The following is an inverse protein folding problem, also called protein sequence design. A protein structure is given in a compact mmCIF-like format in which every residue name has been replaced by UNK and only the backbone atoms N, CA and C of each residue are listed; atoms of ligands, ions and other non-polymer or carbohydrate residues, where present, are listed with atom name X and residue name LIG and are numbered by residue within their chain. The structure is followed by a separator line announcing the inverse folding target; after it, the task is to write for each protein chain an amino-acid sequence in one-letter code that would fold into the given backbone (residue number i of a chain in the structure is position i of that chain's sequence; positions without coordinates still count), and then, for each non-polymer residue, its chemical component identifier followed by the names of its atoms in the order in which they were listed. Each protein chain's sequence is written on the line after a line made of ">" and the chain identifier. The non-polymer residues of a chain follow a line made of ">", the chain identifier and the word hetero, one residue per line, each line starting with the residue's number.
data_IF_080652880946
#
_entry.id   IF_080652880946
#
_cell.length_a   1.000
_cell.length_b   1.000
_cell.length_c   1.000
_cell.angle_alpha   90.00
_cell.angle_beta   90.00
_cell.angle_gamma   90.00
#
_symmetry.space_group_name_H-M   'P 1'
#
loop_
_entity.id
_entity.type
_entity.pdbx_description
1 polymer ?
#
# COMPACT_ATOMS: atom_id res chain seq x y z
N UNK A 1 -0.62 7.64 14.80
CA UNK A 1 -0.63 7.79 13.25
C UNK A 1 -1.62 9.30 13.13
N UNK A 2 -1.32 10.57 12.37
CA UNK A 2 -2.57 11.28 12.13
C UNK A 2 -3.68 10.93 11.77
N UNK A 3 -4.66 11.24 12.51
CA UNK A 3 -5.95 11.12 12.40
C UNK A 3 -6.43 11.51 11.40
N UNK A 4 -6.17 12.40 10.32
CA UNK A 4 -6.40 12.38 8.61
C UNK A 4 -5.95 10.90 7.99
N UNK A 5 -4.46 10.49 8.36
CA UNK A 5 -4.46 9.07 7.34
C UNK A 5 -4.95 8.15 7.84
N UNK A 6 -5.26 7.94 9.45
CA UNK A 6 -6.32 6.67 9.94
C UNK A 6 -7.09 6.65 8.82
N UNK A 7 -8.31 7.40 8.85
CA UNK A 7 -9.48 8.11 8.33
C UNK A 7 -9.58 7.60 6.92
N UNK A 8 -8.74 8.40 6.07
CA UNK A 8 -8.38 7.81 4.26
C UNK A 8 -7.82 6.31 4.45
N UNK A 9 -7.00 5.68 5.22
CA UNK A 9 -6.38 4.36 4.80
C UNK A 9 -7.64 3.73 5.33
N UNK A 10 -8.29 4.20 6.25
CA UNK A 10 -9.88 2.86 6.63
C UNK A 10 -11.41 3.22 5.86
N UNK A 11 -11.26 4.39 5.70
CA UNK A 11 -12.55 4.75 4.49
C UNK A 11 -12.21 4.76 3.04
N UNK A 12 -10.77 4.90 2.41
CA UNK A 12 -10.81 4.53 1.08
C UNK A 12 -9.89 3.45 0.89
N UNK A 13 -8.65 3.56 1.53
CA UNK A 13 -7.69 2.54 1.33
C UNK A 13 -7.98 1.23 1.51
N UNK A 14 -8.54 1.00 2.54
CA UNK A 14 -9.29 -0.54 2.82
C UNK A 14 -10.02 -1.32 1.97
N UNK A 15 -10.89 -0.15 1.40
CA UNK A 15 -12.11 -0.50 0.22
C UNK A 15 -11.42 -0.97 -0.91
N UNK A 16 -10.59 -0.44 -1.61
CA UNK A 16 -9.76 -0.26 -2.79
C UNK A 16 -8.56 -1.45 -2.65
N UNK A 17 -7.99 -1.67 -1.37
CA UNK A 17 -7.22 -3.14 -1.43
C UNK A 17 -8.09 -4.45 -1.36
N UNK A 18 -9.24 -4.56 -0.84
CA UNK A 18 -10.37 -5.58 -1.39
C UNK A 18 -10.02 -5.12 -2.49
N UNK A 19 -10.71 -4.72 -3.67
CA UNK A 19 -11.00 -4.80 -5.33
C UNK A 19 -10.01 -4.91 -5.98
N UNK A 20 -8.63 -4.82 -5.39
CA UNK A 20 -7.47 -4.24 -6.90
C UNK A 20 -6.20 -6.05 -5.64
N UNK A 21 -6.01 -5.71 -4.44
CA UNK A 21 -5.55 -6.91 -4.09
C UNK A 21 -6.00 -7.62 -2.17
N UNK A 22 -7.33 -8.51 -2.74
CA UNK A 22 -7.63 -8.97 -1.88
C UNK A 22 -6.75 -10.17 -1.40
N UNK A 23 -6.65 -9.80 0.29
CA UNK A 23 -6.44 -11.10 1.08
C UNK A 23 -6.53 -12.80 0.53
N UNK A 24 -6.25 -13.26 0.28
CA UNK A 24 -6.57 -14.85 -0.17
C UNK A 24 -6.60 -15.74 0.67
N UNK A 25 -6.73 -15.85 2.08
CA UNK A 25 -6.57 -16.46 3.04
C UNK A 25 -7.09 -18.26 2.86
N UNK A 26 -8.16 -18.53 2.00
CA UNK A 26 -8.60 -19.81 2.02
C UNK A 26 -6.94 -20.40 0.53
N UNK A 27 -6.49 -19.71 0.27
CA UNK A 27 -5.43 -20.47 -0.59
C UNK A 27 -4.12 -20.60 0.68
N UNK A 28 -3.89 -20.01 1.42
CA UNK A 28 -3.16 -19.93 2.58
C UNK A 28 -3.48 -20.88 3.88
N UNK A 29 -4.93 -21.53 3.85
CA UNK A 29 -4.79 -22.32 4.93
C UNK A 29 -4.84 -23.46 3.98
N UNK A 30 -5.21 -23.67 2.67
CA UNK A 30 -4.72 -25.01 1.89
C UNK A 30 -3.06 -25.31 1.78
N UNK A 31 -2.51 -23.99 1.56
CA UNK A 31 -0.82 -24.62 1.56
C UNK A 31 -0.59 -24.41 3.29
N UNK A 32 -0.82 -24.45 4.33
CA UNK A 32 -0.57 -24.66 5.60
C UNK A 32 -1.15 -26.34 5.57
N UNK A 33 -2.06 -26.16 5.76
CA UNK A 33 -2.55 -27.93 5.28
C UNK A 33 -1.99 -28.81 5.10
N UNK A 34 -1.33 -28.28 3.54
CA UNK A 34 -0.43 -29.45 3.10
C UNK A 34 1.24 -29.50 3.66
N UNK A 35 1.50 -28.20 4.72
CA UNK A 35 2.85 -29.00 5.57
C UNK A 35 2.24 -29.33 6.91
N UNK A 36 2.43 -30.73 7.08
CA UNK A 36 2.40 -31.29 8.47
C UNK A 36 2.66 -30.66 9.47
N UNK A 37 2.46 -29.37 9.89
CA UNK A 37 2.14 -27.80 11.09
C UNK A 37 1.84 -28.20 12.06
N UNK A 38 1.78 -28.33 13.39
CA UNK A 38 1.21 -28.35 14.69
C UNK A 38 -0.12 -26.72 14.24
N UNK A 39 -0.99 -27.22 15.26
CA UNK A 39 -2.14 -26.41 15.18
C UNK A 39 -2.02 -25.02 15.54
N UNK A 40 -0.52 -24.56 16.55
CA UNK A 40 -0.42 -23.76 17.24
C UNK A 40 0.53 -22.59 16.24
N UNK A 41 1.81 -23.46 15.74
CA UNK A 41 2.52 -23.51 14.55
C UNK A 41 1.64 -22.50 13.15
N UNK A 42 0.41 -23.45 13.10
CA UNK A 42 -0.21 -22.75 11.53
C UNK A 42 -0.69 -21.84 11.90
N UNK A 43 -1.50 -20.87 13.25
CA UNK A 43 -2.26 -20.36 13.79
C UNK A 43 -1.06 -19.09 13.50
N UNK A 44 0.13 -19.43 13.95
CA UNK A 44 0.91 -17.91 14.23
C UNK A 44 1.61 -17.77 13.01
N UNK A 45 1.44 -19.04 12.24
CA UNK A 45 1.78 -18.40 10.33
C UNK A 45 1.20 -17.26 9.58
N UNK A 46 -0.26 -18.08 9.77
CA UNK A 46 -1.49 -17.02 9.27
C UNK A 46 -1.63 -15.91 10.00
N UNK A 47 -1.50 -15.37 11.54
CA UNK A 47 -1.19 -14.73 11.82
C UNK A 47 -0.21 -13.02 11.25
N UNK A 48 1.09 -14.40 11.39
CA UNK A 48 2.37 -13.47 10.92
C UNK A 48 1.90 -12.83 9.16
N UNK A 49 1.48 -13.97 8.53
CA UNK A 49 0.80 -13.77 6.96
C UNK A 49 -0.06 -12.46 6.69
N UNK A 50 -1.04 -12.68 7.62
CA UNK A 50 -1.50 -11.32 7.70
C UNK A 50 -1.21 -9.80 8.30
N UNK A 51 -0.83 -9.85 9.00
CA UNK A 51 -0.26 -8.98 9.76
C UNK A 51 1.28 -8.53 8.49
N UNK A 52 2.16 -9.11 7.79
CA UNK A 52 2.54 -8.69 6.85
C UNK A 52 2.02 -8.69 5.54
N UNK A 53 0.75 -8.74 5.28
CA UNK A 53 -0.18 -7.89 4.28
C UNK A 53 -0.64 -6.80 4.71
N UNK A 54 -1.04 -6.27 5.68
CA UNK A 54 -1.45 -5.28 6.29
C UNK A 54 -0.74 -4.56 6.28
N UNK A 55 1.15 -4.86 6.84
CA UNK A 55 1.63 -3.72 6.91
C UNK A 55 2.35 -3.31 5.40
N UNK A 56 2.46 -4.29 4.46
CA UNK A 56 2.46 -4.12 2.62
C UNK A 56 1.76 -2.99 1.89
N UNK A 57 0.42 -3.55 2.57
CA UNK A 57 -0.82 -2.77 1.91
C UNK A 57 -0.87 -1.48 2.70
N UNK A 58 -0.79 -0.66 3.98
CA UNK A 58 -0.11 0.66 4.74
C UNK A 58 0.88 1.60 3.81
N UNK A 59 1.94 0.76 3.80
CA UNK A 59 3.08 0.89 3.29
C UNK A 59 2.62 1.27 1.61
N UNK A 60 2.11 0.52 0.95
CA UNK A 60 1.65 0.66 -0.47
C UNK A 60 1.08 1.78 -0.09
N UNK A 61 0.00 2.03 0.32
CA UNK A 61 -1.14 3.54 0.09
C UNK A 61 0.29 4.32 0.80
N UNK A 62 1.08 4.45 1.53
CA UNK A 62 1.64 5.75 2.10
C UNK A 62 2.46 6.11 0.74
N UNK A 63 3.00 5.07 -0.36
CA UNK A 63 3.91 5.88 -0.99
C UNK A 63 3.08 6.21 -2.42
N UNK A 64 1.83 5.20 -2.51
CA UNK A 64 0.66 5.69 -3.36
C UNK A 64 0.17 7.34 -3.53
N UNK A 65 -0.55 7.57 -1.98
CA UNK A 65 -1.05 8.72 -1.57
C UNK A 65 0.08 9.65 -2.05
N UNK A 66 1.33 9.35 -1.41
CA UNK A 66 2.22 10.61 -1.68
C UNK A 66 2.55 11.22 -3.24
N UNK A 67 2.72 10.02 -3.76
CA UNK A 67 2.89 10.31 -5.09
C UNK A 67 1.18 10.74 -6.06
N UNK A 68 0.12 10.08 -5.95
CA UNK A 68 -1.23 10.91 -6.28
C UNK A 68 -1.19 12.97 -5.99
N UNK A 69 -0.92 12.80 -4.89
CA UNK A 69 -0.74 14.56 -3.84
C UNK A 69 0.11 15.45 -5.02
N UNK A 70 1.26 14.72 -4.94
CA UNK A 70 3.11 15.22 -5.52
C UNK A 70 2.47 15.55 -7.17
N UNK A 71 1.33 14.48 -7.50
CA UNK A 71 1.41 14.92 -8.74
C UNK A 71 0.60 15.61 -9.49
N UNK A 72 -0.96 16.09 -7.85
CA UNK A 72 -2.27 16.60 -8.42
C UNK A 72 -1.46 18.38 -8.33
N UNK A 73 -0.48 17.98 -6.99
CA UNK A 73 0.03 19.72 -6.78
C UNK A 73 1.04 20.60 -7.71
N UNK A 74 1.31 19.68 -8.93
CA UNK A 74 1.96 20.85 -9.83
C UNK A 74 3.32 20.55 -9.60
N UNK A 75 4.31 20.36 -8.19
CA UNK A 75 5.58 20.43 -7.87
C UNK A 75 6.41 19.98 -9.00
N UNK A 76 5.80 18.61 -10.03
CA UNK A 76 6.48 17.81 -11.36
C UNK A 76 6.44 18.96 -12.65
N UNK A 77 5.13 19.53 -12.88
CA UNK A 77 5.23 20.88 -14.07
C UNK A 77 6.17 21.53 -13.73
N UNK A 78 6.20 22.64 -12.63
CA UNK A 78 6.92 24.02 -12.82
C UNK A 78 8.64 23.49 -12.77
N UNK A 79 9.49 22.65 -12.74
CA UNK A 79 10.50 22.23 -13.17
C UNK A 79 11.00 22.14 -14.59
N UNK A 80 10.09 21.41 -15.22
CA UNK A 80 10.21 21.47 -16.91
C UNK A 80 9.64 23.11 -17.30
N UNK A 81 8.49 23.45 -16.65
CA UNK A 81 8.32 24.96 -17.47
C UNK A 81 9.65 25.93 -17.36
N UNK A 82 9.99 26.05 -16.09
CA UNK A 82 10.90 27.11 -15.57
C UNK A 82 12.38 27.03 -15.70
N UNK A 83 12.67 25.45 -16.16
CA UNK A 83 14.19 25.44 -16.84
C UNK A 83 14.60 25.80 -18.35
N UNK A 84 13.18 25.81 -19.22
CA UNK A 84 13.15 25.92 -20.38
C UNK A 84 13.37 27.59 -20.84
N UNK A 85 12.53 28.63 -19.53
CA UNK A 85 12.52 29.47 -19.81
C UNK A 85 14.12 30.00 -19.37
N UNK A 86 14.61 29.83 -18.76
CA UNK A 86 16.07 29.97 -18.19
C UNK A 86 17.09 30.01 -19.47
N UNK A 87 16.81 28.99 -20.57
CA UNK A 87 17.68 28.60 -21.65
C UNK A 87 17.09 29.04 -22.45
N UNK A 88 15.82 29.74 -22.90
CA UNK A 88 15.51 30.37 -24.08
C UNK A 88 16.02 32.04 -23.86
N UNK A 89 16.67 32.54 -22.72
CA UNK A 89 16.78 33.73 -22.78
C UNK A 89 18.49 34.00 -22.14
N UNK A 90 19.32 33.06 -22.68
CA UNK A 90 20.98 32.95 -22.65
C UNK A 90 21.04 32.69 -24.02
#
# INVERSE_FOLDING_TARGET
>A
MNPIYEKLFDSYCVQTLREVCPYDHESLEELLDGLSLDADVRLRLDDAFYERYLQWSADAFAVGLHLGLSLFHDEVRRFGAQQFQHRARG
#
